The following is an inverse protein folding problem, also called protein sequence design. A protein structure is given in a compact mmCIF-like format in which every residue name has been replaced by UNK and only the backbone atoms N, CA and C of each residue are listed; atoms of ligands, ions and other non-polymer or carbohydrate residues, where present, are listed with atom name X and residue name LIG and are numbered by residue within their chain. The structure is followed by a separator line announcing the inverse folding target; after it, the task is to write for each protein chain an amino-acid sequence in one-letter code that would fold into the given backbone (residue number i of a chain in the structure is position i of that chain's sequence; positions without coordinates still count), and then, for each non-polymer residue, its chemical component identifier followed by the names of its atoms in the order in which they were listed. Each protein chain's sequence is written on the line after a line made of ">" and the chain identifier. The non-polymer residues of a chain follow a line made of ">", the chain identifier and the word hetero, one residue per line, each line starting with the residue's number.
data_IF_498733569483
#
_entry.id   IF_498733569483
#
_cell.length_a   1.000
_cell.length_b   1.000
_cell.length_c   1.000
_cell.angle_alpha   90.00
_cell.angle_beta   90.00
_cell.angle_gamma   90.00
#
_symmetry.space_group_name_H-M   'P 1'
#
loop_
_entity.id
_entity.type
_entity.pdbx_description
1 polymer ?
#
# COMPACT_ATOMS: atom_id res chain seq x y z
N UNK A 1 35.79 -18.81 -4.90
CA UNK A 1 34.69 -18.86 -3.70
C UNK A 1 33.22 -19.12 -5.02
N UNK A 2 32.42 -20.29 -4.67
CA UNK A 2 31.49 -20.65 -5.51
C UNK A 2 30.47 -20.19 -4.53
N UNK A 3 29.50 -19.18 -5.49
CA UNK A 3 28.47 -18.43 -5.23
C UNK A 3 27.27 -20.00 -4.79
N UNK A 4 26.64 -19.90 -4.23
CA UNK A 4 25.57 -21.46 -4.05
C UNK A 4 24.08 -21.01 -4.20
N UNK A 5 24.07 -20.66 -5.33
CA UNK A 5 22.64 -20.15 -5.92
C UNK A 5 21.58 -21.06 -5.46
N UNK A 6 21.79 -22.19 -5.71
CA UNK A 6 20.41 -23.59 -5.18
C UNK A 6 20.40 -23.22 -4.08
N UNK A 7 21.07 -22.78 -2.82
CA UNK A 7 21.05 -23.26 -1.19
C UNK A 7 19.78 -22.31 -1.26
N UNK A 8 19.58 -21.54 -1.69
CA UNK A 8 18.21 -20.52 -1.64
C UNK A 8 16.91 -20.81 -2.21
N UNK A 9 16.69 -21.36 -3.57
CA UNK A 9 15.94 -22.58 -3.94
C UNK A 9 15.09 -23.64 -3.46
N UNK A 10 16.14 -24.25 -2.58
CA UNK A 10 15.95 -25.75 -2.00
C UNK A 10 15.01 -25.10 -0.61
N UNK A 11 15.54 -24.32 -0.20
CA UNK A 11 15.65 -23.56 1.25
C UNK A 11 13.61 -22.86 1.44
N UNK A 12 13.82 -22.20 -0.04
CA UNK A 12 11.90 -21.41 -0.47
C UNK A 12 11.58 -22.43 -0.53
N UNK A 13 11.30 -23.93 -0.87
CA UNK A 13 10.60 -25.23 -1.68
C UNK A 13 10.54 -25.94 -0.29
N UNK A 14 11.52 -26.11 1.24
CA UNK A 14 10.81 -26.26 2.24
C UNK A 14 10.19 -25.38 3.22
N UNK A 15 10.08 -23.82 3.03
CA UNK A 15 8.84 -23.00 4.05
C UNK A 15 7.90 -23.22 2.93
N UNK A 16 7.31 -23.25 1.46
CA UNK A 16 6.33 -23.53 1.02
C UNK A 16 6.10 -24.80 1.91
N UNK A 17 6.20 -25.86 1.40
CA UNK A 17 6.24 -27.31 1.97
C UNK A 17 5.61 -27.42 3.37
N UNK A 18 5.95 -26.58 4.14
CA UNK A 18 5.31 -26.53 5.54
C UNK A 18 4.37 -25.31 5.62
N UNK A 19 4.18 -24.31 4.60
CA UNK A 19 3.13 -23.39 5.07
C UNK A 19 1.86 -24.53 4.50
N UNK A 20 1.98 -25.12 3.57
CA UNK A 20 0.78 -25.88 2.91
C UNK A 20 0.48 -26.74 4.08
N UNK A 21 1.24 -27.24 5.14
CA UNK A 21 1.12 -28.46 6.23
C UNK A 21 0.14 -27.58 7.28
N UNK A 22 0.63 -26.33 7.22
CA UNK A 22 0.26 -25.51 8.32
C UNK A 22 -1.69 -24.84 7.90
N UNK A 23 -2.03 -24.63 6.41
CA UNK A 23 -2.77 -24.42 5.74
C UNK A 23 -3.62 -25.77 6.05
N UNK A 24 -3.78 -26.93 5.74
CA UNK A 24 -4.47 -28.39 6.32
C UNK A 24 -4.46 -28.29 7.67
N UNK A 25 -3.77 -27.83 8.68
CA UNK A 25 -4.07 -28.18 9.78
C UNK A 25 -5.08 -27.04 10.51
N UNK A 26 -4.89 -25.88 9.92
CA UNK A 26 -5.38 -24.27 9.75
C UNK A 26 -7.23 -25.16 9.58
N UNK A 27 -7.28 -26.00 8.46
CA UNK A 27 -8.81 -26.05 7.80
C UNK A 27 -8.95 -27.15 9.17
N UNK A 28 -8.43 -27.97 9.32
CA UNK A 28 -8.63 -29.22 10.23
C UNK A 28 -9.54 -29.03 11.89
N UNK A 29 -8.45 -27.76 12.21
CA UNK A 29 -9.12 -26.82 13.60
C UNK A 29 -10.76 -26.08 12.77
N UNK A 30 -10.80 -25.68 11.95
CA UNK A 30 -11.76 -25.27 11.34
C UNK A 30 -13.23 -25.72 10.94
N UNK A 31 -12.54 -27.18 11.16
CA UNK A 31 -13.80 -28.48 10.56
C UNK A 31 -13.80 -29.35 11.87
N UNK A 32 -12.96 -29.60 12.82
CA UNK A 32 -13.25 -30.16 14.50
C UNK A 32 -13.81 -29.12 15.05
N UNK A 33 -13.74 -27.79 15.18
CA UNK A 33 -14.20 -26.79 16.29
C UNK A 33 -16.04 -26.67 15.58
N UNK A 34 -16.46 -26.86 14.24
CA UNK A 34 -17.51 -26.80 13.39
C UNK A 34 -18.16 -27.93 13.62
N UNK A 35 -17.32 -29.32 13.63
CA UNK A 35 -17.96 -30.63 14.16
C UNK A 35 -18.48 -30.44 15.29
N UNK A 36 -17.74 -30.10 16.89
CA UNK A 36 -18.20 -29.80 17.64
C UNK A 36 -19.11 -28.58 18.17
N UNK A 37 -19.33 -27.58 17.51
CA UNK A 37 -20.69 -26.43 17.79
C UNK A 37 -22.04 -27.38 17.02
N UNK A 38 -22.09 -28.23 16.09
CA UNK A 38 -23.45 -29.29 15.64
C UNK A 38 -22.98 -30.19 17.08
N UNK A 39 -22.49 -30.64 17.51
CA UNK A 39 -22.32 -31.44 19.03
C UNK A 39 -22.88 -30.85 20.13
N UNK A 40 -22.40 -29.47 20.59
CA UNK A 40 -23.39 -28.51 21.15
C UNK A 40 -24.47 -27.89 20.86
N UNK A 41 -24.75 -27.61 19.56
CA UNK A 41 -26.54 -27.43 19.17
C UNK A 41 -27.48 -28.48 19.16
N UNK A 42 -26.89 -29.47 19.18
CA UNK A 42 -27.31 -30.49 19.42
C UNK A 42 -28.09 -31.07 20.86
N UNK A 43 -27.23 -30.61 21.69
CA UNK A 43 -27.18 -30.93 23.54
C UNK A 43 -27.89 -29.73 24.49
N UNK A 44 -27.33 -28.60 24.02
CA UNK A 44 -27.96 -27.53 24.37
C UNK A 44 -28.68 -26.32 23.68
N UNK A 45 -29.57 -25.53 23.96
CA UNK A 45 -30.38 -24.47 23.89
C UNK A 45 -30.09 -22.91 24.56
N UNK A 46 -29.91 -21.56 24.17
CA UNK A 46 -29.78 -20.96 25.03
C UNK A 46 -29.25 -20.04 23.91
N UNK A 47 -29.30 -18.77 24.47
CA UNK A 47 -29.20 -16.96 23.75
C UNK A 47 -27.34 -17.07 23.86
N UNK A 48 -26.69 -17.51 24.53
CA UNK A 48 -25.62 -17.79 25.23
C UNK A 48 -24.77 -18.78 23.90
N UNK A 49 -25.13 -19.76 23.31
CA UNK A 49 -24.87 -20.49 22.38
C UNK A 49 -24.99 -20.29 20.95
N UNK A 50 -26.05 -19.38 20.88
CA UNK A 50 -26.38 -18.77 19.40
C UNK A 50 -25.41 -17.62 19.40
N UNK A 51 -25.05 -17.04 20.52
CA UNK A 51 -23.75 -15.52 20.19
C UNK A 51 -22.55 -16.39 19.80
N UNK A 52 -22.25 -17.92 20.84
CA UNK A 52 -21.37 -18.17 20.77
C UNK A 52 -21.22 -19.17 18.94
N UNK A 53 -21.67 -19.43 18.19
CA UNK A 53 -22.05 -20.16 17.14
C UNK A 53 -22.10 -18.77 16.15
N UNK A 54 -22.28 -17.65 16.50
CA UNK A 54 -21.91 -16.69 15.60
C UNK A 54 -20.81 -16.12 15.57
N UNK A 55 -20.36 -15.68 16.74
CA UNK A 55 -18.49 -15.90 16.47
C UNK A 55 -17.95 -17.17 15.86
N UNK A 56 -18.04 -18.42 16.24
CA UNK A 56 -17.57 -19.25 15.85
C UNK A 56 -17.09 -19.17 14.34
N UNK A 57 -18.97 -18.72 13.22
CA UNK A 57 -18.93 -18.70 12.32
C UNK A 57 -17.78 -17.85 11.50
N UNK A 58 -17.57 -16.67 12.29
CA UNK A 58 -16.90 -15.43 11.69
C UNK A 58 -15.14 -16.06 11.97
N UNK A 59 -15.18 -16.90 13.26
CA UNK A 59 -13.55 -17.69 13.39
C UNK A 59 -13.51 -18.36 12.60
N UNK A 60 -14.51 -19.39 12.02
CA UNK A 60 -14.59 -20.58 10.98
C UNK A 60 -14.16 -19.77 9.36
N UNK A 61 -14.80 -18.75 9.53
CA UNK A 61 -14.27 -18.12 8.09
C UNK A 61 -12.93 -17.47 8.05
N UNK A 62 -12.46 -16.89 9.06
CA UNK A 62 -11.09 -16.46 9.34
C UNK A 62 -9.76 -17.60 9.12
N UNK A 63 -10.72 -18.63 9.88
CA UNK A 63 -9.39 -20.09 9.56
C UNK A 63 -9.10 -20.62 7.93
N UNK A 64 -10.22 -20.42 7.63
CA UNK A 64 -10.53 -20.95 6.13
C UNK A 64 -9.66 -19.85 5.08
N UNK A 65 -9.93 -18.60 5.27
CA UNK A 65 -8.80 -17.25 4.72
C UNK A 65 -7.48 -17.54 4.84
N UNK A 66 -6.99 -17.68 6.39
CA UNK A 66 -6.16 -17.87 6.73
C UNK A 66 -5.15 -19.12 6.42
N UNK A 67 -6.04 -20.57 5.35
CA UNK A 67 -5.57 -21.55 4.88
C UNK A 67 -5.26 -21.13 3.58
N UNK A 68 -5.94 -20.68 2.91
CA UNK A 68 -5.99 -20.10 1.34
C UNK A 68 -4.88 -19.34 1.51
N UNK A 69 -4.46 -18.47 2.42
CA UNK A 69 -3.28 -17.14 2.46
C UNK A 69 -2.04 -18.07 2.35
N UNK A 70 -2.13 -19.00 3.52
CA UNK A 70 -0.36 -19.76 3.77
C UNK A 70 -0.29 -20.49 2.11
N UNK A 71 -1.70 -20.86 1.37
CA UNK A 71 -1.51 -21.98 0.29
C UNK A 71 -1.12 -21.34 -0.71
N UNK A 72 -1.44 -19.87 -0.77
CA UNK A 72 -1.38 -18.85 -1.60
C UNK A 72 0.21 -18.26 -1.46
N UNK A 73 0.61 -18.19 -0.41
CA UNK A 73 2.30 -17.66 0.11
C UNK A 73 3.15 -19.01 -0.44
N UNK A 74 2.93 -19.96 -0.10
CA UNK A 74 3.13 -21.44 -0.59
C UNK A 74 3.14 -21.34 -2.07
N UNK A 75 2.75 -20.83 -2.79
CA UNK A 75 2.22 -21.15 -4.36
C UNK A 75 4.33 -20.32 -4.74
N UNK A 76 3.52 -19.05 -4.50
CA UNK A 76 4.47 -17.67 -4.74
C UNK A 76 5.87 -18.47 -4.40
N UNK A 77 6.24 -18.78 -3.02
CA UNK A 77 7.99 -19.09 -3.19
C UNK A 77 8.00 -20.76 -3.68
N UNK A 78 7.37 -21.06 -4.14
CA UNK A 78 7.89 -22.32 -5.27
C UNK A 78 8.19 -21.98 -6.60
N UNK A 79 7.22 -20.83 -7.12
CA UNK A 79 7.35 -20.11 -8.05
C UNK A 79 8.62 -19.53 -8.67
N UNK A 80 8.70 -18.59 -7.19
CA UNK A 80 10.01 -17.95 -7.48
C UNK A 80 11.39 -19.07 -7.27
N UNK A 81 11.48 -19.64 -6.38
CA UNK A 81 11.97 -20.93 -6.41
C UNK A 81 12.74 -22.00 -7.25
N UNK A 82 11.42 -21.97 -8.79
CA UNK A 82 11.08 -22.86 -9.83
C UNK A 82 12.06 -22.05 -11.06
N UNK A 83 11.66 -20.65 -10.65
CA UNK A 83 12.28 -19.40 -11.85
C UNK A 83 13.59 -18.89 -11.67
N UNK A 84 14.54 -19.01 -10.37
CA UNK A 84 16.02 -18.99 -9.45
C UNK A 84 16.72 -20.27 -10.55
N UNK A 85 16.34 -21.68 -10.36
CA UNK A 85 16.54 -22.72 -10.93
C UNK A 85 16.63 -22.81 -12.17
N UNK A 86 15.77 -22.32 -13.15
CA UNK A 86 15.42 -21.72 -14.39
C UNK A 86 16.57 -20.62 -15.15
N UNK A 87 16.74 -20.04 -14.09
CA UNK A 87 17.62 -19.24 -14.57
C UNK A 87 19.26 -19.59 -14.37
N UNK A 88 19.22 -20.14 -13.56
CA UNK A 88 20.82 -21.06 -12.66
C UNK A 88 21.37 -21.91 -14.32
N UNK A 89 20.40 -22.91 -14.69
CA UNK A 89 20.50 -23.77 -15.96
C UNK A 89 20.63 -23.05 -17.54
N UNK A 90 20.40 -21.33 -17.39
CA UNK A 90 20.77 -21.05 -18.68
C UNK A 90 22.29 -20.62 -18.65
N UNK A 91 22.75 -20.65 -17.50
CA UNK A 91 24.35 -19.78 -17.29
C UNK A 91 25.23 -20.96 -17.83
N UNK A 92 25.26 -22.02 -17.71
CA UNK A 92 26.33 -23.30 -18.45
C UNK A 92 26.25 -23.56 -19.95
N UNK A 93 26.22 -22.83 -20.03
CA UNK A 93 26.52 -22.70 -21.98
C UNK A 93 27.09 -20.96 -22.98
N UNK A 94 28.60 -21.13 -22.42
CA UNK A 94 29.52 -20.19 -23.24
C UNK A 94 29.51 -19.21 -22.91
N UNK A 95 30.77 -18.79 -22.87
CA UNK A 95 32.06 -17.68 -22.38
C UNK A 95 32.21 -17.08 -23.88
N UNK A 96 31.48 -15.66 -24.55
CA UNK A 96 31.74 -14.47 -24.83
C UNK A 96 31.35 -13.28 -24.78
N UNK A 97 31.44 -12.64 -24.08
CA UNK A 97 31.33 -10.96 -24.17
C UNK A 97 30.06 -10.37 -24.46
N UNK A 98 29.59 -9.73 -23.39
CA UNK A 98 28.90 -8.37 -23.99
C UNK A 98 27.82 -8.66 -24.46
N UNK A 99 26.42 -7.93 -23.68
CA UNK A 99 25.13 -7.24 -25.12
C UNK A 99 24.21 -7.60 -24.49
N UNK A 100 22.83 -6.94 -23.56
CA UNK A 100 21.75 -7.12 -23.61
C UNK A 100 20.90 -6.73 -24.81
N UNK A 101 20.28 -7.23 -25.65
CA UNK A 101 19.50 -7.40 -26.85
C UNK A 101 17.93 -7.82 -26.87
N UNK A 102 17.28 -7.35 -26.67
CA UNK A 102 15.94 -6.67 -26.84
C UNK A 102 15.43 -7.67 -28.13
N UNK A 103 14.25 -8.71 -28.05
CA UNK A 103 13.77 -9.55 -29.17
C UNK A 103 12.78 -8.70 -29.98
N UNK A 104 12.87 -8.49 -30.99
CA UNK A 104 12.09 -7.58 -31.66
C UNK A 104 11.39 -8.49 -33.01
N UNK A 105 10.48 -9.03 -33.20
CA UNK A 105 10.24 -9.79 -34.42
C UNK A 105 10.42 -9.19 -36.18
N UNK A 106 10.47 -10.43 -37.05
CA UNK A 106 11.17 -9.86 -38.61
C UNK A 106 9.90 -9.53 -39.54
N UNK A 107 10.04 -8.57 -40.05
CA UNK A 107 9.12 -8.26 -40.96
C UNK A 107 9.42 -7.04 -41.62
N UNK A 108 10.29 -6.95 -43.35
CA UNK A 108 10.58 -6.20 -44.22
C UNK A 108 10.06 -4.97 -44.68
N UNK A 109 10.54 -4.15 -45.55
CA UNK A 109 11.77 -3.97 -45.90
C UNK A 109 12.49 -2.31 -46.11
N UNK A 110 13.55 -2.16 -45.79
CA UNK A 110 14.20 -1.05 -46.33
C UNK A 110 14.42 -0.61 -47.56
N UNK A 111 14.44 0.81 -47.37
CA UNK A 111 14.91 1.64 -48.34
C UNK A 111 15.52 3.24 -48.09
N UNK A 112 16.55 3.88 -48.30
CA UNK A 112 17.46 4.65 -47.56
C UNK A 112 17.06 6.42 -48.79
N UNK A 113 17.05 7.19 -47.61
CA UNK A 113 17.52 8.72 -48.52
C UNK A 113 17.35 9.54 -47.31
N UNK A 114 17.54 10.39 -46.60
CA UNK A 114 19.04 11.35 -47.37
C UNK A 114 18.57 12.46 -46.07
N UNK A 115 20.06 12.58 -45.17
CA UNK A 115 20.07 14.07 -44.40
C UNK A 115 19.71 15.26 -45.42
N UNK A 116 19.18 16.39 -45.11
CA UNK A 116 19.96 17.57 -45.15
C UNK A 116 18.44 18.62 -44.54
N UNK A 117 18.54 19.66 -44.16
CA UNK A 117 18.81 20.75 -42.96
C UNK A 117 17.29 21.50 -42.66
N UNK A 118 17.56 22.40 -42.01
CA UNK A 118 16.59 23.20 -40.84
C UNK A 118 16.41 24.37 -41.47
N UNK A 119 14.94 24.92 -41.32
CA UNK A 119 14.76 26.06 -41.89
C UNK A 119 13.55 26.71 -41.09
N UNK A 120 12.54 27.96 -41.20
CA UNK A 120 12.95 28.56 -40.29
C UNK A 120 11.25 29.32 -38.79
N UNK A 121 11.61 29.29 -37.95
CA UNK A 121 10.51 29.41 -37.06
C UNK A 121 9.38 29.88 -37.45
N UNK A 122 8.40 29.79 -37.32
CA UNK A 122 7.08 30.39 -37.17
C UNK A 122 6.70 31.17 -35.98
N UNK A 123 5.89 32.47 -36.02
CA UNK A 123 5.64 33.06 -34.86
C UNK A 123 4.87 32.31 -33.49
N UNK A 124 5.32 32.53 -32.35
CA UNK A 124 4.86 32.25 -31.03
C UNK A 124 3.29 32.53 -30.92
N UNK A 125 2.18 31.57 -30.59
CA UNK A 125 0.88 32.37 -30.13
C UNK A 125 1.19 33.45 -28.74
N UNK A 126 0.47 34.11 -29.00
CA UNK A 126 0.46 35.44 -28.36
C UNK A 126 0.61 34.80 -26.51
N UNK A 127 0.95 35.37 -25.63
CA UNK A 127 0.70 34.78 -24.18
C UNK A 127 -0.38 35.71 -23.40
N UNK A 128 -0.42 34.82 -22.64
CA UNK A 128 -1.82 35.11 -21.67
C UNK A 128 -1.62 36.77 -21.00
N UNK A 129 -2.49 37.39 -21.21
CA UNK A 129 -2.46 38.50 -19.77
C UNK A 129 -2.33 38.81 -18.52
N UNK A 130 -1.72 39.32 -18.35
CA UNK A 130 -1.43 40.40 -17.05
C UNK A 130 -1.78 39.56 -15.70
N UNK A 131 -0.56 39.30 -15.04
CA UNK A 131 -0.03 38.98 -13.78
C UNK A 131 -0.64 39.69 -12.63
N UNK A 132 -2.46 39.68 -12.22
CA UNK A 132 -2.89 39.90 -11.27
C UNK A 132 -2.31 38.98 -10.31
N UNK A 133 -1.54 39.29 -9.36
CA UNK A 133 -1.11 38.67 -7.89
C UNK A 133 -2.35 38.35 -7.37
N UNK A 134 -2.66 36.69 -7.32
CA UNK A 134 -3.77 36.27 -6.27
C UNK A 134 -3.03 36.51 -4.99
N UNK A 135 -4.07 37.67 -4.04
CA UNK A 135 -4.10 38.31 -2.85
C UNK A 135 -4.65 37.22 -1.45
N UNK A 136 -4.54 35.67 -2.20
CA UNK A 136 -4.88 34.80 -1.53
C UNK A 136 -4.34 33.91 -1.51
N UNK A 137 -3.38 32.75 -0.26
CA UNK A 137 -3.15 31.56 -0.61
C UNK A 137 -3.60 30.76 -1.17
N UNK A 138 -3.13 30.05 -2.20
CA UNK A 138 -3.81 29.04 -2.83
C UNK A 138 -4.09 27.55 -1.82
N UNK A 139 -4.82 26.73 -1.85
CA UNK A 139 -4.82 25.74 -0.91
C UNK A 139 -3.66 25.23 -0.69
N UNK A 140 -2.90 24.68 -2.14
CA UNK A 140 -1.35 23.77 -1.60
C UNK A 140 -0.76 24.79 -0.68
N UNK A 141 -0.38 26.03 -0.77
CA UNK A 141 0.32 26.86 0.19
C UNK A 141 0.22 26.47 1.84
N UNK A 142 -1.35 26.61 1.77
CA UNK A 142 -2.28 26.45 3.00
C UNK A 142 -1.87 24.59 3.53
N UNK A 143 -1.34 23.41 2.60
CA UNK A 143 -0.93 22.37 2.94
C UNK A 143 0.77 22.68 3.31
N UNK A 144 1.37 23.25 3.10
CA UNK A 144 2.79 23.00 3.28
C UNK A 144 2.78 23.47 4.50
N UNK A 145 4.54 22.34 4.88
CA UNK A 145 4.70 22.59 6.26
C UNK A 145 5.00 21.13 6.99
N UNK A 146 5.02 21.36 8.25
CA UNK A 146 5.61 20.36 9.20
C UNK A 146 5.00 20.35 10.22
N UNK A 147 3.87 20.60 10.50
CA UNK A 147 2.76 20.58 11.59
C UNK A 147 1.37 20.44 11.29
N UNK A 148 0.89 19.15 11.70
CA UNK A 148 -0.34 18.88 11.21
C UNK A 148 -1.59 20.22 11.52
N UNK A 149 -2.45 19.83 10.15
CA UNK A 149 -3.16 21.15 10.09
C UNK A 149 -5.10 20.31 10.04
N UNK A 150 -5.40 21.61 10.16
CA UNK A 150 -7.01 20.95 10.36
C UNK A 150 -7.44 20.37 8.36
N UNK A 151 -6.90 20.90 7.94
CA UNK A 151 -7.20 20.54 6.03
C UNK A 151 -6.64 18.91 6.54
N UNK A 152 -5.97 18.68 6.80
CA UNK A 152 -5.47 17.23 6.62
C UNK A 152 -6.49 16.12 6.97
N UNK A 153 -7.31 16.73 7.48
CA UNK A 153 -8.60 16.09 7.85
C UNK A 153 -9.05 15.59 6.89
N UNK A 154 -9.77 17.09 6.09
CA UNK A 154 -10.04 16.49 4.95
C UNK A 154 -9.34 15.83 3.56
N UNK A 155 -8.01 15.86 3.68
CA UNK A 155 -7.31 14.96 3.23
C UNK A 155 -7.47 13.42 2.93
N UNK A 156 -7.21 13.15 4.62
CA UNK A 156 -7.60 11.58 4.83
C UNK A 156 -9.25 11.24 4.47
N UNK A 157 -9.87 12.22 4.02
CA UNK A 157 -11.51 11.62 3.84
C UNK A 157 -11.41 11.53 2.25
N UNK A 158 -10.34 12.33 1.89
CA UNK A 158 -10.33 12.23 0.14
C UNK A 158 -9.87 11.24 -0.13
N UNK A 159 -8.28 10.72 0.63
CA UNK A 159 -7.76 9.26 0.05
C UNK A 159 -8.75 8.11 0.26
N UNK A 160 -9.64 8.40 1.75
CA UNK A 160 -10.93 7.13 1.62
C UNK A 160 -11.65 7.30 0.94
N UNK A 161 -12.18 8.34 0.25
CA UNK A 161 -13.26 8.20 -0.82
C UNK A 161 -12.94 8.00 -1.73
N UNK A 162 -11.58 8.13 -2.43
CA UNK A 162 -11.02 7.13 -3.92
C UNK A 162 -10.88 5.94 -3.78
N UNK A 163 -11.30 5.22 -2.69
CA UNK A 163 -11.33 4.03 -3.12
C UNK A 163 -13.21 2.97 -3.32
N UNK A 164 -13.66 4.12 -3.25
CA UNK A 164 -14.76 3.78 -4.23
C UNK A 164 -16.12 2.80 -3.63
N UNK A 165 -17.07 2.68 -3.83
CA UNK A 165 -18.17 1.91 -2.95
C UNK A 165 -18.43 0.47 -3.58
N UNK A 166 -17.19 0.09 -4.28
CA UNK A 166 -16.88 -1.30 -4.68
C UNK A 166 -15.70 -1.66 -3.62
N UNK A 167 -15.17 -1.23 -3.04
CA UNK A 167 -13.91 -1.39 -2.25
C UNK A 167 -13.97 -2.91 -1.37
N UNK A 168 -13.92 -3.60 -1.61
CA UNK A 168 -13.93 -5.56 -0.88
C UNK A 168 -13.73 -5.20 0.55
N UNK A 169 -13.47 -4.17 1.43
CA UNK A 169 -13.18 -4.03 2.91
C UNK A 169 -15.11 -3.73 3.30
N UNK A 170 -15.51 -3.25 2.98
CA UNK A 170 -16.76 -2.70 3.14
C UNK A 170 -17.51 -3.84 3.06
N UNK A 171 -17.46 -5.14 2.81
CA UNK A 171 -18.42 -6.67 2.54
C UNK A 171 -17.38 -7.56 4.02
N UNK A 172 -16.26 -6.99 4.58
CA UNK A 172 -15.63 -7.66 5.33
C UNK A 172 -16.13 -8.13 6.78
N UNK A 173 -16.15 -9.41 7.25
CA UNK A 173 -17.18 -9.23 8.18
C UNK A 173 -16.57 -8.77 9.86
N UNK A 174 -15.15 -9.17 9.79
CA UNK A 174 -13.66 -8.01 10.79
C UNK A 174 -13.62 -6.19 10.59
N UNK A 175 -13.37 -5.85 8.76
CA UNK A 175 -12.62 -4.94 8.67
C UNK A 175 -14.11 -3.97 8.02
N UNK A 176 -14.98 -4.78 8.03
CA UNK A 176 -16.17 -3.43 7.79
C UNK A 176 -16.10 -1.96 8.01
N UNK A 177 -16.68 -1.49 6.94
CA UNK A 177 -16.64 -0.19 6.82
C UNK A 177 -17.20 0.37 5.98
N UNK A 178 -17.27 1.85 5.86
CA UNK A 178 -18.53 2.39 4.78
C UNK A 178 -17.91 3.29 4.10
N UNK A 179 -18.14 3.95 2.53
CA UNK A 179 -17.57 5.14 1.90
C UNK A 179 -18.02 6.20 2.47
N UNK A 180 -16.91 7.04 3.13
CA UNK A 180 -17.11 8.45 3.37
C UNK A 180 -17.85 9.14 2.21
N UNK A 181 -18.93 10.55 3.09
CA UNK A 181 -18.93 11.43 2.30
C UNK A 181 -17.84 12.27 1.90
N UNK A 182 -18.12 13.34 1.24
CA UNK A 182 -16.74 14.12 0.47
C UNK A 182 -16.91 14.88 1.32
N UNK A 183 -15.87 15.58 2.08
CA UNK A 183 -15.89 17.09 2.62
C UNK A 183 -16.89 18.20 2.20
N UNK A 184 -16.60 19.42 3.03
CA UNK A 184 -17.58 20.50 2.51
C UNK A 184 -17.01 21.50 2.00
N UNK A 185 -17.74 21.05 0.39
CA UNK A 185 -17.28 22.18 -1.00
C UNK A 185 -16.41 21.14 -2.04
N UNK A 186 -15.90 20.24 -1.41
CA UNK A 186 -15.25 19.29 -1.86
C UNK A 186 -16.03 18.84 -3.42
N UNK A 187 -15.25 18.72 -4.58
CA UNK A 187 -16.58 17.97 -5.35
C UNK A 187 -15.81 16.97 -6.15
N UNK A 188 -15.82 15.86 -7.02
CA UNK A 188 -14.93 15.16 -7.98
C UNK A 188 -15.07 15.72 -8.78
N UNK A 189 -14.32 15.66 -9.81
CA UNK A 189 -13.53 16.26 -11.68
C UNK A 189 -14.23 15.41 -11.91
N UNK A 190 -15.35 15.02 -12.66
CA UNK A 190 -15.97 13.80 -13.51
C UNK A 190 -17.08 14.92 -14.58
N UNK A 191 -16.21 14.71 -16.09
CA UNK A 191 -14.96 13.72 -16.17
C UNK A 191 -13.84 14.67 -16.40
N UNK A 192 -12.83 13.96 -16.09
CA UNK A 192 -11.48 14.87 -15.98
C UNK A 192 -10.56 15.57 -17.30
N UNK A 193 -11.56 15.31 -17.82
CA UNK A 193 -11.33 15.78 -19.31
C UNK A 193 -11.38 17.21 -19.25
N UNK A 194 -12.30 18.16 -18.66
CA UNK A 194 -12.91 19.13 -18.17
C UNK A 194 -11.25 19.73 -17.82
N UNK A 195 -10.10 19.08 -17.24
CA UNK A 195 -9.21 19.72 -16.95
C UNK A 195 -8.15 19.49 -18.37
N UNK A 196 -8.31 18.77 -19.11
CA UNK A 196 -7.20 18.31 -19.79
C UNK A 196 -6.88 17.25 -20.44
N UNK A 197 -7.21 16.70 -18.88
CA UNK A 197 -6.22 15.21 -18.08
C UNK A 197 -6.73 14.09 -19.35
N UNK A 198 -6.11 12.84 -19.53
CA UNK A 198 -6.75 12.05 -20.16
C UNK A 198 -7.03 11.24 -19.00
N UNK A 199 -7.82 10.33 -19.12
CA UNK A 199 -8.95 9.45 -18.12
C UNK A 199 -7.81 8.47 -17.89
N UNK A 200 -7.38 7.87 -19.11
CA UNK A 200 -6.32 6.66 -19.22
C UNK A 200 -5.47 6.71 -18.03
N UNK A 201 -4.67 8.21 -17.97
CA UNK A 201 -4.17 8.65 -16.64
C UNK A 201 -4.77 8.28 -15.26
N UNK A 202 -6.18 7.85 -14.67
CA UNK A 202 -6.43 7.83 -13.47
C UNK A 202 -6.70 6.31 -13.30
N UNK A 203 -6.63 5.51 -14.28
CA UNK A 203 -5.99 4.20 -14.07
C UNK A 203 -5.68 3.39 -15.34
N UNK A 204 -4.53 2.36 -14.74
CA UNK A 204 -3.44 2.05 -15.78
C UNK A 204 -3.80 0.42 -15.42
N UNK A 205 -2.91 -0.73 -16.14
CA UNK A 205 -3.21 -1.92 -16.01
C UNK A 205 -1.72 -2.43 -15.01
N UNK A 206 -0.95 -1.18 -14.43
CA UNK A 206 -0.40 -1.97 -13.43
C UNK A 206 -0.59 -1.48 -11.98
N UNK A 207 -1.54 -0.69 -12.15
CA UNK A 207 -2.76 -0.86 -10.71
C UNK A 207 -2.57 0.31 -10.15
N UNK A 208 -2.07 0.95 -10.62
CA UNK A 208 -2.21 2.82 -10.26
C UNK A 208 -3.99 2.99 -10.21
N UNK A 209 -4.34 3.63 -9.27
CA UNK A 209 -5.85 4.23 -9.41
C UNK A 209 -5.74 5.44 -8.22
N UNK A 210 -6.52 6.24 -9.40
CA UNK A 210 -6.43 7.59 -8.52
C UNK A 210 -7.71 8.77 -8.96
N UNK A 211 -8.24 9.33 -7.86
CA UNK A 211 -9.65 10.24 -8.46
C UNK A 211 -8.72 11.62 -7.60
N UNK A 212 -9.60 12.38 -8.77
CA UNK A 212 -9.30 14.40 -8.62
C UNK A 212 -10.45 14.97 -8.19
N UNK A 213 -10.17 15.72 -6.99
CA UNK A 213 -11.48 16.36 -6.34
C UNK A 213 -10.56 18.11 -6.67
N UNK A 214 -11.90 18.82 -7.43
CA UNK A 214 -11.28 20.17 -7.08
C UNK A 214 -12.06 20.94 -5.03
N UNK A 215 -10.82 21.77 -4.93
CA UNK A 215 -11.03 22.30 -3.41
C UNK A 215 -12.22 23.18 -3.24
N UNK A 216 -12.75 23.86 -2.40
CA UNK A 216 -13.74 24.62 -1.81
C UNK A 216 -13.02 26.26 -3.06
N UNK A 217 -11.95 26.64 -2.74
CA UNK A 217 -11.46 27.78 -2.87
C UNK A 217 -10.58 27.51 -4.51
N UNK A 218 -10.66 26.49 -5.14
CA UNK A 218 -10.75 26.14 -6.46
C UNK A 218 -9.37 25.65 -7.32
N UNK A 219 -8.56 25.08 -6.28
CA UNK A 219 -7.47 24.34 -6.41
C UNK A 219 -7.80 22.72 -6.53
N UNK A 220 -6.77 21.91 -6.32
CA UNK A 220 -6.87 20.59 -6.71
C UNK A 220 -6.16 19.66 -6.14
N UNK A 221 -7.21 18.31 -5.64
CA UNK A 221 -6.35 17.08 -4.67
C UNK A 221 -6.27 15.91 -5.79
N UNK A 222 -5.54 15.32 -5.74
CA UNK A 222 -5.16 14.02 -6.57
C UNK A 222 -4.95 13.30 -5.45
N UNK A 223 -6.10 12.44 -5.22
CA UNK A 223 -5.92 10.88 -4.00
C UNK A 223 -5.51 9.59 -4.77
N UNK A 224 -4.52 9.10 -4.49
CA UNK A 224 -3.84 7.70 -4.87
C UNK A 224 -4.43 6.97 -3.96
N UNK A 225 -5.63 5.92 -4.59
CA UNK A 225 -5.72 4.54 -4.05
C UNK A 225 -4.98 3.47 -3.69
N UNK A 226 -4.56 2.99 -2.63
CA UNK A 226 -3.79 1.86 -2.04
C UNK A 226 -4.44 0.32 -2.74
N UNK A 227 -3.93 -0.82 -2.00
CA UNK A 227 -4.39 -1.96 -2.46
C UNK A 227 -5.95 -2.22 -1.91
N UNK A 228 -7.01 -2.86 -2.34
CA UNK A 228 -8.17 -3.27 -1.48
C UNK A 228 -8.32 -4.46 -1.09
N UNK A 229 -7.63 -5.29 -0.89
CA UNK A 229 -7.67 -6.71 -0.72
C UNK A 229 -7.50 -7.00 0.87
N UNK A 230 -8.15 -6.70 1.75
CA UNK A 230 -8.16 -7.37 2.87
C UNK A 230 -6.36 -7.42 3.64
N UNK A 231 -6.22 -8.69 4.42
CA UNK A 231 -4.82 -8.37 5.11
C UNK A 231 -3.66 -8.41 3.96
N UNK A 232 -4.24 -9.09 2.50
CA UNK A 232 -2.95 -9.18 2.23
C UNK A 232 -2.33 -7.76 1.07
N UNK A 233 -2.98 -6.65 1.46
CA UNK A 233 -2.45 -5.04 1.32
C UNK A 233 -1.17 -5.31 1.95
N UNK A 234 -0.90 -5.58 2.62
CA UNK A 234 0.93 -5.73 3.11
C UNK A 234 2.15 -6.26 2.48
N UNK A 235 1.60 -7.14 1.52
CA UNK A 235 2.43 -8.12 0.72
C UNK A 235 2.58 -7.25 -0.90
N UNK A 236 0.53 -6.75 -0.85
CA UNK A 236 0.88 -6.12 -1.97
C UNK A 236 1.82 -4.33 -1.78
N UNK A 237 1.81 -4.21 -0.92
CA UNK A 237 2.61 -2.87 -0.46
C UNK A 237 4.05 -3.64 -0.28
N UNK A 238 4.45 -4.54 -0.08
CA UNK A 238 6.36 -4.64 0.00
C UNK A 238 6.04 -5.42 -1.92
N UNK A 239 5.21 -6.11 -1.97
CA UNK A 239 5.50 -6.37 -3.60
C UNK A 239 5.85 -5.05 -3.93
N UNK A 240 5.03 -3.76 -4.62
CA UNK A 240 5.10 -2.46 -5.16
C UNK A 240 5.91 -1.44 -4.34
N UNK A 241 6.56 -1.35 -2.93
CA UNK A 241 8.01 -0.94 -2.77
C UNK A 241 9.02 -1.82 -3.30
N UNK A 242 9.17 -3.22 -3.38
CA UNK A 242 10.63 -3.67 -3.86
C UNK A 242 10.44 -3.67 -5.37
N UNK A 243 9.30 -3.85 -5.92
CA UNK A 243 9.31 -4.18 -7.69
C UNK A 243 8.41 -3.25 -8.88
N UNK A 244 7.29 -2.43 -7.85
CA UNK A 244 6.64 -1.73 -8.38
C UNK A 244 6.90 -0.18 -9.21
N UNK A 245 8.59 0.29 -9.51
CA UNK A 245 8.35 1.14 -10.65
C UNK A 245 7.66 1.89 -11.33
N UNK A 246 6.83 1.14 -11.94
CA UNK A 246 5.96 1.49 -13.08
C UNK A 246 4.48 1.92 -12.48
N UNK A 247 3.82 1.87 -11.63
CA UNK A 247 3.19 2.54 -10.70
C UNK A 247 3.63 3.55 -9.94
N UNK A 248 4.47 3.94 -9.63
CA UNK A 248 5.12 4.81 -9.61
C UNK A 248 5.41 6.01 -10.04
N UNK A 249 5.77 5.45 -11.45
CA UNK A 249 5.99 6.18 -12.58
C UNK A 249 4.69 6.66 -13.01
N UNK A 250 3.72 6.16 -13.06
CA UNK A 250 2.26 6.57 -13.47
C UNK A 250 1.42 7.27 -12.79
N UNK A 251 1.69 7.16 -11.29
CA UNK A 251 1.19 8.18 -10.34
C UNK A 251 1.72 9.56 -10.94
N UNK A 252 3.47 9.31 -10.98
CA UNK A 252 4.13 10.79 -11.12
C UNK A 252 3.52 11.63 -12.27
N UNK A 253 3.68 11.14 -13.55
CA UNK A 253 3.01 11.29 -14.67
C UNK A 253 1.37 11.69 -14.59
N UNK A 254 0.60 11.44 -13.91
CA UNK A 254 -0.44 12.32 -13.54
C UNK A 254 -0.29 13.14 -13.12
N UNK A 255 0.19 13.20 -11.64
CA UNK A 255 0.64 14.22 -11.19
C UNK A 255 1.48 15.45 -11.80
N UNK A 256 2.33 15.49 -13.07
CA UNK A 256 2.40 16.36 -13.54
C UNK A 256 1.62 16.84 -14.74
N UNK A 257 0.68 16.00 -14.95
CA UNK A 257 0.25 16.36 -16.14
C UNK A 257 -1.23 17.56 -14.94
N UNK A 258 -1.61 17.25 -13.90
CA UNK A 258 -2.72 17.37 -13.16
C UNK A 258 -1.45 18.41 -12.85
N UNK A 259 -0.28 18.86 -12.26
CA UNK A 259 -0.29 20.13 -11.75
C UNK A 259 0.18 21.53 -13.12
N UNK A 260 0.38 21.00 -14.18
CA UNK A 260 0.75 21.57 -15.46
C UNK A 260 -0.73 22.48 -15.63
N UNK A 261 -1.90 21.27 -15.68
CA UNK A 261 -3.23 22.03 -16.13
C UNK A 261 -3.51 22.51 -14.82
N UNK A 262 -3.27 22.64 -13.59
CA UNK A 262 -3.59 23.39 -12.46
C UNK A 262 -3.17 24.81 -12.72
N UNK A 263 -1.68 25.13 -13.26
CA UNK A 263 -0.98 25.88 -12.97
C UNK A 263 -0.47 25.83 -11.50
N UNK A 264 0.38 24.52 -10.67
CA UNK A 264 0.69 24.59 -9.71
C UNK A 264 -0.26 24.82 -8.71
N UNK A 265 -1.33 24.39 -8.55
CA UNK A 265 -2.37 24.26 -7.64
C UNK A 265 -2.98 22.92 -7.00
N UNK A 266 -2.32 22.10 -7.17
CA UNK A 266 -2.85 21.06 -6.58
C UNK A 266 -1.60 20.64 -5.33
N UNK A 267 -2.47 19.45 -4.46
CA UNK A 267 -2.17 18.55 -3.81
C UNK A 267 -2.34 16.74 -3.54
N UNK A 268 -1.52 16.66 -3.59
CA UNK A 268 -1.34 14.84 -3.33
C UNK A 268 -1.73 14.07 -1.70
N UNK A 269 -2.59 13.27 -2.01
CA UNK A 269 -2.89 12.36 -1.00
C UNK A 269 -3.49 10.58 -1.32
N UNK A 270 -3.15 10.67 -0.17
CA UNK A 270 -2.96 8.66 -0.03
C UNK A 270 -2.93 7.89 0.97
N UNK A 271 -3.49 6.63 1.30
CA UNK A 271 -3.36 5.71 2.41
C UNK A 271 -2.57 4.85 1.70
N UNK A 272 -1.76 3.90 2.68
CA UNK A 272 -1.20 2.82 2.45
C UNK A 272 0.06 2.88 1.15
N UNK A 273 0.01 1.90 0.12
CA UNK A 273 0.33 1.93 -1.20
C UNK A 273 0.13 3.79 -1.80
N UNK A 274 -1.23 3.76 -1.77
CA UNK A 274 -1.39 5.14 -2.25
C UNK A 274 -1.27 6.34 -1.61
N UNK A 275 -0.52 6.27 -0.79
CA UNK A 275 0.60 7.55 0.28
C UNK A 275 1.82 7.10 -0.60
N UNK A 276 2.34 6.25 -0.93
CA UNK A 276 3.37 6.06 -1.26
C UNK A 276 3.36 6.95 -3.00
N UNK A 277 2.65 6.81 -3.30
CA UNK A 277 2.39 7.22 -5.47
C UNK A 277 1.94 8.26 -4.48
N UNK A 278 1.30 9.08 -3.82
CA UNK A 278 1.06 10.63 -3.58
C UNK A 278 2.12 11.23 -3.25
N UNK A 279 2.94 10.28 -2.05
CA UNK A 279 5.04 11.01 -2.24
C UNK A 279 5.45 11.21 -3.05
N UNK A 280 5.35 10.29 -4.12
CA UNK A 280 6.06 10.21 -5.78
C UNK A 280 5.50 11.40 -6.07
N UNK A 281 4.32 11.36 -6.13
CA UNK A 281 3.50 12.91 -7.03
C UNK A 281 4.30 13.84 -6.57
N UNK A 282 4.06 14.36 -4.93
CA UNK A 282 5.15 15.17 -5.14
C UNK A 282 6.63 15.24 -4.68
N UNK A 283 7.04 14.41 -5.04
CA UNK A 283 8.54 14.69 -5.08
C UNK A 283 8.87 15.19 -6.76
N UNK A 284 7.49 14.58 -7.76
CA UNK A 284 7.82 14.57 -9.29
C UNK A 284 7.59 15.85 -9.72
N UNK A 285 6.21 16.99 -9.04
CA UNK A 285 5.94 18.04 -9.26
C UNK A 285 6.71 19.52 -8.29
N UNK A 286 6.98 18.92 -7.20
CA UNK A 286 7.58 19.95 -5.77
C UNK A 286 6.28 20.46 -5.28
N UNK A 287 5.18 19.84 -5.20
CA UNK A 287 3.74 20.40 -4.40
C UNK A 287 3.66 19.59 -3.26
N UNK A 288 2.58 20.03 -2.48
CA UNK A 288 2.76 19.62 -1.51
C UNK A 288 1.77 17.85 -1.20
N UNK A 289 1.87 17.13 -0.12
CA UNK A 289 1.20 15.80 -0.34
C UNK A 289 1.26 15.74 1.66
N UNK A 290 -0.39 15.35 1.70
CA UNK A 290 -0.68 14.68 3.36
C UNK A 290 -0.78 13.07 3.10
N UNK A 291 0.37 12.28 3.34
CA UNK A 291 0.02 10.69 3.60
C UNK A 291 -0.48 10.06 4.87
N UNK A 292 -0.86 8.95 4.50
CA UNK A 292 -1.33 8.13 5.58
C UNK A 292 -1.58 7.09 5.89
N UNK A 293 -0.53 6.12 7.16
CA UNK A 293 0.12 4.90 6.90
C UNK A 293 1.15 4.50 5.73
N UNK A 294 2.00 5.37 5.17
CA UNK A 294 2.31 5.54 3.87
C UNK A 294 3.46 4.01 4.24
N UNK A 295 3.22 3.36 2.48
CA UNK A 295 3.92 2.98 2.30
C UNK A 295 5.73 3.54 1.77
N UNK A 296 7.01 2.72 2.23
CA UNK A 296 7.84 3.74 1.82
C UNK A 296 8.24 3.67 0.38
N UNK A 297 8.47 4.55 -0.32
CA UNK A 297 9.34 5.18 -1.56
C UNK A 297 10.69 4.52 -2.03
N UNK A 298 10.86 4.08 -2.94
CA UNK A 298 11.86 3.34 -3.03
C UNK A 298 12.91 4.59 -3.64
N UNK A 299 14.41 4.35 -3.32
CA UNK A 299 15.57 5.80 -3.26
C UNK A 299 15.58 6.32 -5.33
N UNK A 300 15.44 5.32 -5.80
CA UNK A 300 15.36 5.64 -7.41
C UNK A 300 14.09 6.05 -7.64
N UNK A 301 13.14 6.52 -6.81
CA UNK A 301 11.99 7.07 -7.22
C UNK A 301 12.08 8.84 -7.18
N UNK A 302 13.24 9.32 -5.95
CA UNK A 302 13.43 10.57 -6.30
C UNK A 302 14.34 11.17 -6.96
N UNK A 303 15.64 10.36 -7.74
CA UNK A 303 16.08 10.72 -9.06
C UNK A 303 15.46 10.58 -10.15
N UNK A 304 14.42 9.68 -10.17
CA UNK A 304 13.33 9.87 -11.56
C UNK A 304 12.59 11.00 -11.03
N UNK A 305 12.40 11.43 -10.14
CA UNK A 305 11.40 12.50 -10.04
C UNK A 305 12.33 13.95 -9.87
N UNK A 306 13.36 14.01 -9.45
CA UNK A 306 14.27 15.03 -10.22
C UNK A 306 14.68 15.12 -11.87
N UNK A 307 14.68 13.82 -12.32
CA UNK A 307 14.74 14.06 -14.22
C UNK A 307 13.24 14.64 -14.56
N UNK A 308 12.64 14.11 -14.23
CA UNK A 308 11.26 15.04 -14.23
C UNK A 308 10.67 16.23 -14.22
N UNK A 309 10.98 17.10 -13.10
CA UNK A 309 11.30 18.42 -12.89
C UNK A 309 11.81 19.02 -14.05
N UNK A 310 13.25 18.92 -14.04
CA UNK A 310 13.76 19.16 -15.26
C UNK A 310 14.54 20.31 -14.94
N UNK A 311 14.27 21.15 -13.48
CA UNK A 311 14.64 22.28 -13.24
C UNK A 311 15.89 22.60 -12.50
N UNK A 312 16.87 21.46 -12.48
CA UNK A 312 17.84 20.91 -12.25
C UNK A 312 18.04 20.23 -10.46
N UNK A 313 16.92 20.30 -10.01
CA UNK A 313 16.52 19.30 -9.05
C UNK A 313 17.90 17.72 -8.65
N UNK A 314 18.42 17.64 -7.63
CA UNK A 314 19.05 16.16 -7.48
C UNK A 314 18.22 15.63 -7.41
N UNK A 315 18.43 14.11 -6.79
CA UNK A 315 18.27 13.17 -6.06
C UNK A 315 17.73 13.73 -4.62
N UNK A 316 18.97 14.20 -4.08
CA UNK A 316 19.44 14.78 -2.73
C UNK A 316 18.31 16.05 -2.38
N UNK A 317 18.32 17.16 -3.47
CA UNK A 317 17.49 17.82 -3.36
C UNK A 317 15.61 17.86 -2.95
N UNK A 318 15.45 16.77 -3.30
CA UNK A 318 14.29 16.23 -3.92
C UNK A 318 13.29 15.40 -2.63
N UNK A 319 14.48 14.65 -2.26
CA UNK A 319 14.33 14.18 -0.89
C UNK A 319 14.79 15.44 0.22
N UNK A 320 15.33 15.90 0.65
CA UNK A 320 15.82 16.95 1.31
C UNK A 320 14.14 17.74 1.50
N UNK A 321 13.24 18.40 0.47
CA UNK A 321 12.31 18.80 0.57
C UNK A 321 11.38 18.02 0.97
N UNK A 322 11.11 16.44 1.12
CA UNK A 322 10.17 16.04 1.76
C UNK A 322 10.23 16.11 2.91
N UNK A 323 11.27 16.22 3.77
CA UNK A 323 10.99 16.32 4.97
C UNK A 323 11.07 17.80 5.51
N UNK A 324 11.36 18.70 4.74
CA UNK A 324 11.24 20.43 5.07
C UNK A 324 9.99 21.28 4.81
N UNK A 325 9.13 20.25 5.23
CA UNK A 325 7.35 21.05 4.74
C UNK A 325 6.76 20.40 3.09
N UNK A 326 7.32 19.86 2.59
CA UNK A 326 6.59 19.04 1.15
C UNK A 326 5.62 18.47 1.91
N UNK A 327 6.06 17.12 2.95
CA UNK A 327 5.29 16.34 2.75
C UNK A 327 4.87 16.27 4.30
N UNK A 328 3.93 15.93 4.79
CA UNK A 328 3.01 15.39 6.24
C UNK A 328 2.88 13.87 5.66
N UNK A 329 3.07 13.27 6.97
CA UNK A 329 3.15 11.47 6.99
C UNK A 329 2.65 11.51 8.12
N UNK A 330 1.24 10.82 8.36
CA UNK A 330 0.61 10.95 9.43
C UNK A 330 0.13 8.87 9.33
N UNK A 331 0.66 8.60 10.64
CA UNK A 331 0.90 7.22 11.46
C UNK A 331 0.39 6.88 12.51
N UNK A 332 -0.74 5.85 12.64
CA UNK A 332 -0.89 5.28 13.72
C UNK A 332 0.04 4.71 14.12
N UNK A 333 0.41 4.73 15.67
CA UNK A 333 1.56 4.23 16.71
C UNK A 333 1.48 2.64 16.22
N UNK A 334 0.32 1.77 16.09
CA UNK A 334 0.55 0.58 15.95
C UNK A 334 0.23 0.36 14.58
N UNK A 335 0.11 0.92 13.76
CA UNK A 335 -0.25 0.58 11.41
C UNK A 335 1.15 -0.58 11.76
N UNK A 336 0.78 -1.69 11.13
CA UNK A 336 1.93 -2.55 11.10
C UNK A 336 3.04 -2.26 9.86
N UNK A 337 2.40 -1.07 9.03
CA UNK A 337 3.39 -0.46 7.66
C UNK A 337 4.21 0.46 8.38
N UNK A 338 4.08 1.11 9.62
CA UNK A 338 5.02 2.06 9.71
C UNK A 338 5.29 2.04 11.71
N UNK A 339 5.44 0.79 11.98
CA UNK A 339 5.49 0.00 13.24
C UNK A 339 7.00 0.00 13.18
N UNK A 340 7.52 0.66 13.39
CA UNK A 340 9.13 0.97 13.18
C UNK A 340 9.84 0.57 12.41
N UNK A 341 10.38 1.21 11.44
CA UNK A 341 12.19 0.76 10.95
C UNK A 341 12.94 0.55 11.67
N UNK A 342 12.46 0.40 13.46
CA UNK A 342 13.48 -0.14 14.21
C UNK A 342 14.01 -1.26 14.05
N UNK A 343 14.63 -1.99 14.35
CA UNK A 343 14.79 -3.46 14.38
C UNK A 343 14.06 -4.45 14.51
N UNK A 344 12.95 -4.50 15.07
CA UNK A 344 12.17 -5.03 16.30
C UNK A 344 10.65 -4.83 16.01
N UNK A 345 10.75 -4.66 15.06
CA UNK A 345 8.97 -4.70 14.64
C UNK A 345 8.84 -5.77 13.72
N UNK A 346 7.76 -6.92 13.64
CA UNK A 346 7.50 -8.02 12.63
C UNK A 346 7.82 -7.85 11.49
N UNK A 347 7.88 -6.90 11.01
CA UNK A 347 8.28 -5.92 9.40
C UNK A 347 9.78 -5.59 9.31
N UNK A 348 10.28 -5.16 10.40
CA UNK A 348 11.37 -4.97 10.70
C UNK A 348 12.63 -4.78 9.40
N UNK A 349 12.85 -3.44 8.37
CA UNK A 349 13.98 -3.50 7.55
C UNK A 349 13.58 -3.97 6.65
N UNK A 350 12.14 -4.74 6.02
CA UNK A 350 11.54 -4.88 5.04
C UNK A 350 10.88 -3.97 4.05
N UNK A 351 10.70 -2.99 4.18
CA UNK A 351 9.65 -1.90 3.98
C UNK A 351 11.23 -0.19 3.96
N UNK A 352 11.15 0.67 3.21
CA UNK A 352 11.47 1.93 3.60
C UNK A 352 10.68 2.69 4.35
N UNK A 353 11.18 3.39 5.09
CA UNK A 353 10.13 4.30 5.77
C UNK A 353 9.23 5.10 4.65
N UNK A 354 8.04 5.61 4.98
CA UNK A 354 7.70 6.72 4.60
C UNK A 354 8.33 8.06 4.64
N UNK A 355 7.90 9.15 3.23
CA UNK A 355 9.15 9.91 3.67
C UNK A 355 8.01 11.21 3.82
N UNK A 356 8.48 12.26 4.31
CA UNK A 356 8.00 13.28 5.07
C UNK A 356 8.51 13.51 6.11
N UNK A 357 8.02 14.27 7.17
CA UNK A 357 7.51 14.86 8.19
C UNK A 357 6.75 14.06 8.73
N UNK A 358 7.05 13.45 10.06
CA UNK A 358 6.14 11.71 10.66
C UNK A 358 5.47 12.47 12.02
N UNK A 359 4.07 12.60 11.47
CA UNK A 359 2.94 12.93 12.49
C UNK A 359 2.01 11.78 13.45
N UNK A 360 3.21 10.93 14.42
CA UNK A 360 2.92 9.60 14.78
C UNK A 360 0.73 9.94 15.81
N UNK A 361 0.01 9.96 15.44
CA UNK A 361 -1.16 9.49 16.29
C UNK A 361 -1.27 8.13 17.36
N UNK A 362 -1.98 8.41 18.41
CA UNK A 362 -2.13 7.16 18.77
C UNK A 362 -3.52 6.30 18.52
N UNK A 363 -3.22 5.21 18.90
CA UNK A 363 -4.57 3.87 18.21
C UNK A 363 -5.67 3.95 18.96
N UNK A 364 -6.75 4.63 18.90
CA UNK A 364 -7.76 4.39 19.80
C UNK A 364 -8.50 3.36 20.31
N UNK A 365 -8.67 3.15 20.97
CA UNK A 365 -9.54 1.63 21.82
C UNK A 365 -10.58 1.53 21.12
N UNK A 366 -11.21 0.48 20.51
CA UNK A 366 -12.34 0.20 19.83
C UNK A 366 -12.94 -1.36 19.78
N UNK A 367 -14.11 -1.64 20.18
CA UNK A 367 -15.06 -2.95 20.07
C UNK A 367 -14.21 -3.81 18.75
N UNK A 368 -14.08 -2.53 17.57
CA UNK A 368 -14.04 -3.83 16.44
C UNK A 368 -12.07 -4.08 16.83
N UNK A 369 -11.58 -3.43 17.23
CA UNK A 369 -10.11 -3.48 17.07
C UNK A 369 -9.86 -4.24 17.95
N UNK A 370 -10.73 -4.33 19.28
CA UNK A 370 -10.74 -5.40 20.10
C UNK A 370 -11.05 -7.01 19.68
N UNK A 371 -11.83 -7.16 18.22
CA UNK A 371 -12.53 -8.37 18.22
C UNK A 371 -11.46 -8.52 16.76
N UNK A 372 -10.69 -7.71 16.09
CA UNK A 372 -9.37 -7.78 15.09
C UNK A 372 -8.04 -8.32 16.05
N UNK A 373 -7.96 -7.95 17.09
CA UNK A 373 -6.24 -8.20 18.02
C UNK A 373 -6.94 -9.86 18.74
N UNK A 374 -8.38 -9.74 19.26
CA UNK A 374 -8.59 -11.03 19.62
C UNK A 374 -8.48 -12.36 18.46
N UNK A 375 -9.05 -11.72 17.22
CA UNK A 375 -9.37 -13.14 16.25
C UNK A 375 -7.63 -13.33 16.16
N UNK A 376 -6.53 -12.53 15.94
CA UNK A 376 -5.25 -12.37 15.76
C UNK A 376 -4.57 -13.34 16.75
N UNK A 377 -5.17 -12.96 18.28
CA UNK A 377 -4.62 -14.22 19.36
C UNK A 377 -4.99 -15.37 18.85
N UNK A 378 -5.95 -15.61 18.72
CA UNK A 378 -6.64 -17.14 18.37
C UNK A 378 -5.48 -18.25 17.00
N UNK A 379 -5.54 -17.05 15.97
CA UNK A 379 -5.00 -17.18 15.08
C UNK A 379 -3.46 -18.21 15.46
N UNK A 380 -2.85 -16.58 16.00
CA UNK A 380 -1.26 -17.20 16.50
C UNK A 380 -1.49 -18.00 17.63
N UNK A 381 -2.34 -18.52 18.35
CA UNK A 381 -2.09 -19.30 19.57
C UNK A 381 -2.21 -20.86 19.08
N UNK A 382 -2.97 -21.10 17.92
CA UNK A 382 -2.69 -22.06 17.38
C UNK A 382 -1.89 -23.14 16.30
N UNK A 383 -0.88 -21.24 15.51
CA UNK A 383 0.11 -21.63 15.32
C UNK A 383 1.32 -21.56 16.21
N UNK A 384 1.65 -20.97 17.19
CA UNK A 384 2.34 -21.41 18.05
C UNK A 384 2.67 -22.93 18.65
N UNK A 385 1.13 -23.07 18.80
CA UNK A 385 0.97 -24.69 19.60
C UNK A 385 1.34 -25.69 18.86
N UNK A 386 0.99 -25.30 17.36
CA UNK A 386 1.37 -26.27 16.43
C UNK A 386 3.23 -25.98 16.53
N UNK A 387 4.12 -25.34 16.44
CA UNK A 387 5.27 -24.91 16.43
C UNK A 387 6.39 -25.42 17.45
N UNK A 388 5.74 -25.51 18.72
CA UNK A 388 6.18 -26.05 20.14
C UNK A 388 5.98 -27.71 19.96
N UNK A 389 4.81 -28.27 19.36
CA UNK A 389 4.91 -29.66 18.76
C UNK A 389 6.05 -30.37 18.04
N UNK A 390 6.81 -29.50 17.35
CA UNK A 390 7.69 -29.62 16.50
C UNK A 390 9.33 -29.47 16.82
N UNK A 391 9.69 -28.54 17.56
CA UNK A 391 10.94 -28.07 18.48
C UNK A 391 11.64 -29.64 19.29
N UNK A 392 10.05 -30.56 19.72
CA UNK A 392 10.80 -31.45 20.14
C UNK A 392 10.42 -31.27 21.97
N UNK A 393 10.22 -30.71 22.67
CA UNK A 393 9.81 -30.32 24.12
C UNK A 393 8.75 -30.01 24.22
N UNK A 394 8.12 -30.76 24.87
CA UNK A 394 6.70 -31.09 25.07
C UNK A 394 6.03 -30.34 26.46
N UNK A 395 7.06 -30.01 27.06
CA UNK A 395 7.11 -29.29 28.28
C UNK A 395 6.16 -27.63 28.36
N UNK A 396 6.70 -27.24 27.09
CA UNK A 396 6.72 -25.74 26.89
C UNK A 396 5.43 -25.57 25.48
N UNK A 397 5.04 -26.64 25.08
CA UNK A 397 3.26 -25.94 24.08
C UNK A 397 2.78 -24.98 24.98
N UNK A 398 2.48 -25.13 26.21
CA UNK A 398 1.27 -23.78 26.48
C UNK A 398 2.17 -22.55 26.42
N UNK A 399 3.63 -22.28 26.66
CA UNK A 399 4.71 -21.24 26.33
C UNK A 399 4.35 -20.72 25.45
N UNK A 400 4.62 -22.27 23.99
CA UNK A 400 4.20 -21.50 22.67
C UNK A 400 3.08 -21.07 22.42
N UNK A 401 1.73 -21.73 22.92
CA UNK A 401 0.47 -21.12 22.33
C UNK A 401 0.61 -19.83 23.04
N UNK A 402 1.03 -19.14 23.97
CA UNK A 402 0.37 -17.86 24.65
C UNK A 402 1.88 -17.39 24.01
N UNK A 403 3.28 -17.55 23.20
CA UNK A 403 4.34 -16.68 22.71
C UNK A 403 2.87 -16.20 21.06
N UNK A 404 2.54 -17.87 20.62
CA UNK A 404 1.84 -17.31 19.00
C UNK A 404 1.07 -16.68 19.60
N UNK A 405 -0.41 -16.56 20.60
CA UNK A 405 -1.31 -15.94 20.87
C UNK A 405 -0.59 -14.46 20.87
N UNK A 406 0.19 -14.34 21.25
CA UNK A 406 0.88 -12.96 21.31
C UNK A 406 0.84 -12.08 20.44
N UNK A 407 1.87 -12.79 19.58
CA UNK A 407 2.33 -12.47 18.27
C UNK A 407 1.02 -12.17 17.21
N UNK A 408 -0.12 -13.12 17.59
CA UNK A 408 -1.05 -13.12 16.97
C UNK A 408 -1.69 -11.87 16.99
N UNK A 409 -1.80 -11.69 17.97
CA UNK A 409 -2.58 -10.49 18.59
C UNK A 409 -2.34 -9.36 18.33
N UNK A 410 -0.77 -8.99 18.29
CA UNK A 410 0.40 -8.19 18.21
C UNK A 410 0.05 -7.50 16.28
N UNK A 411 0.11 -8.53 15.58
CA UNK A 411 -0.22 -8.84 14.46
C UNK A 411 -1.64 -8.02 13.84
N UNK A 412 -2.67 -8.53 14.89
CA UNK A 412 -3.99 -8.04 14.74
C UNK A 412 -4.20 -6.30 15.24
N UNK A 413 -3.56 -6.41 15.89
CA UNK A 413 -3.69 -4.60 16.75
C UNK A 413 -3.24 -3.86 15.49
N UNK A 414 -1.60 -4.49 15.29
CA UNK A 414 -1.30 -3.15 14.22
C UNK A 414 -2.31 -3.69 12.40
N UNK A 415 -2.78 -4.60 12.40
CA UNK A 415 -3.61 -4.21 10.99
C UNK A 415 -4.95 -3.66 11.46
N UNK A 416 -5.36 -3.19 12.23
CA UNK A 416 -6.24 -2.91 13.07
C UNK A 416 -5.78 -1.36 12.99
N UNK A 417 -4.81 -0.73 13.64
CA UNK A 417 -4.15 0.07 13.05
C UNK A 417 -4.01 1.15 11.86
N UNK A 418 -3.24 -0.01 11.09
CA UNK A 418 -3.66 0.78 9.70
C UNK A 418 -5.03 0.69 8.93
N UNK A 419 -6.17 0.17 9.50
CA UNK A 419 -7.49 0.65 9.15
C UNK A 419 -7.92 1.78 9.20
N UNK A 420 -9.37 2.31 8.51
CA UNK A 420 -9.79 3.78 8.10
C UNK A 420 -10.23 4.46 9.14
N UNK A 421 -10.62 3.41 10.72
CA UNK A 421 -11.39 3.71 11.33
C UNK A 421 -10.78 4.38 12.82
N UNK A 422 -9.74 3.94 12.89
CA UNK A 422 -8.67 4.50 14.26
C UNK A 422 -8.20 5.60 13.55
N UNK A 423 -7.55 5.99 12.20
CA UNK A 423 -6.90 7.24 11.84
C UNK A 423 -8.19 8.28 11.79
N UNK A 424 -9.18 8.01 11.53
CA UNK A 424 -10.82 8.55 11.42
C UNK A 424 -11.09 9.25 12.88
N UNK A 425 -10.90 8.52 13.91
CA UNK A 425 -11.15 9.05 14.81
C UNK A 425 -10.03 9.63 15.45
N UNK A 426 -9.10 9.51 15.60
CA UNK A 426 -7.53 10.27 15.83
C UNK A 426 -7.62 11.42 15.37
N UNK A 427 -7.77 11.71 13.87
CA UNK A 427 -8.32 12.49 13.38
C UNK A 427 -9.50 13.93 13.60
N UNK A 428 -10.76 13.28 13.98
CA UNK A 428 -11.94 13.83 14.55
C UNK A 428 -11.76 14.68 15.77
N UNK A 429 -10.76 13.57 16.56
CA UNK A 429 -9.98 14.36 18.18
C UNK A 429 -9.21 15.23 18.50
N UNK A 430 -8.45 15.33 17.16
CA UNK A 430 -7.32 16.18 17.40
C UNK A 430 -7.58 17.46 16.21
N UNK A 431 -8.35 17.44 15.56
CA UNK A 431 -9.46 18.21 14.21
C UNK A 431 -10.91 18.46 14.70
N UNK A 432 -11.52 19.13 16.09
CA UNK A 432 -12.67 18.78 16.11
C UNK A 432 -13.42 20.44 15.21
N UNK A 433 -14.81 19.79 14.79
CA UNK A 433 -15.40 20.93 13.92
C UNK A 433 -15.56 22.14 14.70
#
# INVERSE_FOLDING_TARGET
>A
MSLTHGAHAERLKGIAGQLRVQSRRTVAVRESGSGRLGVLQGAWEGEDLESFARRWQVSARALDECAERLESAAALMLEEADQQVAASDGAEGGTQGLGITMGIGPGAPTGPSGIAPAGPSGPAPTGPPDDGESEGSTFDEDIRGTEGKPEDKDLWYLAHHSYGPDNGLYEDDLFYDEQPDLPEGYEVVDPVEELGINPELLSDEHGMQAEVYRTPDGGYVVAYRGSDQGFDWWTNARQGAVGGGAAYEDAMELAVAVDDASGGNVTFTGHSLGGGQAAAAAMATGQPAVTFDAAGVHETTAAQAAEMRGDGSTQESVLAETSEGQIRTYRMDTDILTETAEDDGLLGGAIPDAQGTPITLDTPQSDQGDAVAGTGAVVGGVVGGVAGLFDGDLGDVADDVGTGAEVGRDVGVGAWGHHWDPMTEAMEERYPD
#
